data_IF_371963231720
#
_entry.id   IF_371963231720
#
_cell.length_a   1.000
_cell.length_b   1.000
_cell.length_c   1.000
_cell.angle_alpha   90.00
_cell.angle_beta   90.00
_cell.angle_gamma   90.00
#
_symmetry.space_group_name_H-M   'P 1'
#
loop_
_entity.id
_entity.type
_entity.pdbx_description
1 polymer ?
#
# COMPACT_ATOMS: atom_id res chain seq x y z
N UNK A 1 -1.68 19.21 -28.74
CA UNK A 1 -2.38 18.92 -27.87
C UNK A 1 -2.73 17.76 -26.67
N UNK A 2 -2.83 18.41 -25.66
CA UNK A 2 -3.03 17.32 -24.38
C UNK A 2 -4.05 17.05 -24.66
N UNK A 3 -4.77 15.64 -24.52
CA UNK A 3 -6.09 15.66 -23.87
C UNK A 3 -5.92 15.62 -22.56
N UNK A 4 -6.59 16.38 -21.78
CA UNK A 4 -6.71 16.61 -20.54
C UNK A 4 -7.90 15.39 -20.39
N UNK A 5 -7.83 14.18 -19.96
CA UNK A 5 -9.17 13.38 -19.56
C UNK A 5 -9.41 14.41 -18.17
N UNK A 6 -10.65 14.88 -18.36
CA UNK A 6 -11.56 15.43 -17.23
C UNK A 6 -11.88 14.36 -16.61
N UNK A 7 -10.38 14.25 -15.51
CA UNK A 7 -10.85 12.77 -13.98
C UNK A 7 -12.09 13.34 -13.22
N UNK A 8 -13.08 13.20 -13.37
CA UNK A 8 -14.77 13.38 -12.85
C UNK A 8 -14.12 12.67 -10.96
N UNK A 9 -14.04 13.67 -10.29
CA UNK A 9 -13.68 13.33 -8.73
C UNK A 9 -14.66 12.88 -8.20
N UNK A 10 -15.26 12.04 -7.67
CA UNK A 10 -16.02 11.52 -6.51
C UNK A 10 -16.05 12.58 -5.32
N UNK A 11 -17.25 13.35 -4.81
CA UNK A 11 -16.97 13.79 -3.25
C UNK A 11 -16.15 13.28 -2.24
N UNK A 12 -16.02 12.01 -2.07
CA UNK A 12 -15.34 11.14 -0.99
C UNK A 12 -14.80 10.07 -1.76
N UNK A 13 -12.87 10.23 -1.52
CA UNK A 13 -12.43 8.93 -2.14
C UNK A 13 -11.44 8.04 -1.47
N UNK A 14 -11.15 7.23 -1.67
CA UNK A 14 -10.00 6.51 -0.57
C UNK A 14 -9.34 5.70 -1.57
N UNK A 15 -8.03 6.39 -1.45
CA UNK A 15 -6.80 6.11 -2.53
C UNK A 15 -5.89 4.70 -1.44
N UNK A 16 -5.85 3.59 -1.85
CA UNK A 16 -4.73 2.22 -0.97
C UNK A 16 -3.40 2.66 -1.82
N UNK A 17 -2.54 1.99 -1.13
CA UNK A 17 -1.48 1.62 -1.56
C UNK A 17 -0.31 1.41 -0.63
N UNK A 18 0.92 0.52 -0.87
CA UNK A 18 1.62 0.68 0.52
C UNK A 18 3.03 1.38 -0.05
N UNK A 19 3.05 1.86 -0.93
CA UNK A 19 3.92 3.36 -1.05
C UNK A 19 3.72 4.49 -0.77
N UNK A 20 3.95 5.40 0.15
CA UNK A 20 3.51 6.18 1.19
C UNK A 20 3.95 7.64 0.38
N UNK A 21 5.15 7.27 -0.32
CA UNK A 21 5.74 8.38 -0.90
C UNK A 21 4.56 8.72 -2.59
N UNK A 22 3.98 7.65 -3.43
CA UNK A 22 3.39 7.77 -4.23
C UNK A 22 1.95 8.25 -3.49
N UNK A 23 1.77 7.70 -2.50
CA UNK A 23 0.36 7.88 -2.14
C UNK A 23 -0.28 9.70 -1.33
N UNK A 24 0.85 9.99 -0.93
CA UNK A 24 0.87 11.64 -0.58
C UNK A 24 1.37 12.37 -2.20
N UNK A 25 2.18 12.04 -2.59
CA UNK A 25 2.31 12.52 -4.71
C UNK A 25 0.56 12.39 -5.28
N UNK A 26 -0.11 11.48 -4.93
CA UNK A 26 -0.97 11.36 -5.61
C UNK A 26 -1.95 11.95 -4.62
N UNK A 27 -2.36 12.25 -3.40
CA UNK A 27 -3.10 12.88 -2.38
C UNK A 27 -2.55 14.24 -3.11
N UNK A 28 -1.56 14.64 -3.32
CA UNK A 28 -1.90 16.49 -3.22
C UNK A 28 -1.84 16.29 -4.96
N UNK A 29 -2.14 15.98 -5.67
CA UNK A 29 -2.17 16.19 -7.32
C UNK A 29 -4.05 15.77 -7.59
N UNK A 30 -4.69 14.97 -6.64
CA UNK A 30 -6.34 14.91 -6.64
C UNK A 30 -6.42 16.30 -5.90
N UNK A 31 -6.40 16.61 -4.87
CA UNK A 31 -6.35 17.84 -4.34
C UNK A 31 -6.42 18.86 -5.85
N UNK A 32 -5.39 19.19 -6.01
CA UNK A 32 -5.00 19.78 -7.16
C UNK A 32 -5.42 20.13 -8.57
N UNK A 33 -6.22 19.06 -8.30
CA UNK A 33 -7.26 18.62 -9.76
C UNK A 33 -8.51 18.93 -9.43
N UNK A 34 -8.86 18.89 -8.02
CA UNK A 34 -10.29 19.39 -7.31
C UNK A 34 -10.57 20.86 -7.43
N UNK A 35 -9.24 21.44 -6.55
CA UNK A 35 -9.13 23.16 -6.23
C UNK A 35 -8.50 23.93 -7.76
N UNK A 36 -8.60 23.13 -8.77
CA UNK A 36 -8.46 23.56 -10.15
C UNK A 36 -7.00 24.19 -10.56
N UNK A 37 -6.24 23.82 -9.46
CA UNK A 37 -4.78 24.36 -9.01
C UNK A 37 -3.69 23.86 -8.72
N UNK A 38 -1.83 24.29 -8.58
CA UNK A 38 -1.14 23.14 -7.99
C UNK A 38 -1.46 23.37 -5.98
N UNK A 39 -1.32 22.45 -5.43
CA UNK A 39 -1.27 22.61 -3.96
C UNK A 39 0.02 22.07 -3.69
N UNK A 40 0.16 23.12 -2.57
CA UNK A 40 1.30 22.69 -1.74
C UNK A 40 1.25 22.80 -0.35
N UNK A 41 1.09 21.57 0.87
CA UNK A 41 0.67 21.97 2.18
C UNK A 41 1.50 22.71 2.47
N UNK A 42 1.02 23.03 4.14
CA UNK A 42 -0.39 23.24 4.41
C UNK A 42 -1.31 23.79 3.37
N UNK A 43 -2.36 24.33 2.95
CA UNK A 43 -3.09 25.03 2.36
C UNK A 43 -4.20 25.55 3.00
N UNK A 44 -4.83 26.89 2.86
CA UNK A 44 -5.97 27.86 3.14
C UNK A 44 -7.46 26.64 2.60
N UNK A 45 -7.73 26.21 2.05
CA UNK A 45 -8.66 25.27 1.19
C UNK A 45 -8.54 23.71 2.08
N UNK A 46 -7.33 23.26 2.53
CA UNK A 46 -7.93 22.22 2.94
C UNK A 46 -7.35 21.86 4.58
N UNK A 47 -8.26 21.21 4.79
CA UNK A 47 -7.99 20.65 6.68
C UNK A 47 -7.18 19.41 6.13
N UNK A 48 -5.82 19.06 6.75
CA UNK A 48 -5.14 18.14 6.52
C UNK A 48 -5.58 17.76 8.45
N UNK A 49 -5.61 16.32 8.29
CA UNK A 49 -5.97 15.48 9.51
C UNK A 49 -4.04 15.24 9.79
N UNK A 50 -3.56 15.52 11.56
CA UNK A 50 -2.75 15.26 11.91
C UNK A 50 -2.67 14.09 13.42
N UNK A 51 -3.50 14.40 14.12
CA UNK A 51 -3.88 14.02 15.35
C UNK A 51 -5.17 12.55 15.12
N UNK A 52 -5.56 12.60 14.02
CA UNK A 52 -6.82 11.41 14.23
C UNK A 52 -7.61 11.34 15.30
N UNK A 53 -7.65 12.46 16.30
CA UNK A 53 -8.89 12.16 17.34
C UNK A 53 -10.00 12.37 17.18
N UNK A 54 -10.96 12.35 17.66
CA UNK A 54 -12.88 12.26 17.50
C UNK A 54 -12.61 13.92 17.53
N UNK A 55 -12.09 14.76 18.69
CA UNK A 55 -11.93 15.60 18.53
C UNK A 55 -11.19 16.84 17.25
N UNK A 56 -10.46 16.11 16.64
CA UNK A 56 -9.95 16.99 15.64
C UNK A 56 -10.77 16.57 14.39
N UNK A 57 -11.45 15.35 14.15
CA UNK A 57 -12.40 15.05 13.46
C UNK A 57 -13.38 15.79 13.03
N UNK A 58 -14.18 16.14 14.67
CA UNK A 58 -15.68 17.12 14.74
C UNK A 58 -14.96 18.46 14.57
N UNK A 59 -14.19 18.86 14.30
CA UNK A 59 -13.49 20.40 13.78
C UNK A 59 -13.03 20.54 12.81
N UNK A 60 -12.45 19.18 12.27
CA UNK A 60 -12.36 18.86 10.49
C UNK A 60 -13.96 19.52 9.53
N UNK A 61 -14.55 18.46 10.43
CA UNK A 61 -16.28 18.44 9.77
C UNK A 61 -16.67 19.85 9.68
N UNK A 62 -16.51 20.76 10.87
CA UNK A 62 -17.23 21.85 11.43
C UNK A 62 -16.60 22.64 10.28
N UNK A 63 -14.95 22.84 10.13
CA UNK A 63 -14.96 23.89 9.28
C UNK A 63 -15.13 23.39 7.32
N UNK A 64 -15.64 22.35 7.12
CA UNK A 64 -16.18 21.95 5.86
C UNK A 64 -17.40 22.52 6.04
N UNK A 65 -18.37 21.93 7.20
CA UNK A 65 -19.94 22.78 7.15
C UNK A 65 -19.64 24.39 6.79
N UNK A 66 -18.83 24.79 7.28
CA UNK A 66 -18.54 26.24 7.74
C UNK A 66 -18.40 26.92 6.07
N UNK A 67 -17.85 26.05 5.37
CA UNK A 67 -17.09 26.55 4.23
C UNK A 67 -15.42 27.33 4.50
N UNK A 68 -14.98 27.04 5.67
CA UNK A 68 -14.12 27.63 5.93
C UNK A 68 -12.81 26.82 5.05
N UNK A 69 -13.15 25.60 4.72
CA UNK A 69 -12.19 24.61 4.17
C UNK A 69 -13.06 23.78 3.41
N UNK A 70 -12.69 23.57 1.49
CA UNK A 70 -13.03 22.99 0.18
C UNK A 70 -12.74 21.50 0.40
N UNK A 71 -11.36 20.96 1.23
CA UNK A 71 -11.27 19.61 1.24
C UNK A 71 -11.05 19.40 2.70
N UNK A 72 -10.84 17.68 2.76
CA UNK A 72 -10.88 17.16 4.03
C UNK A 72 -9.53 16.28 3.79
N UNK A 73 -8.39 16.45 3.99
CA UNK A 73 -7.57 15.18 3.90
C UNK A 73 -7.03 14.85 4.90
N UNK A 74 -7.09 13.10 4.68
CA UNK A 74 -6.27 12.14 5.69
C UNK A 74 -5.22 11.46 5.26
N UNK A 75 -4.15 12.08 4.95
CA UNK A 75 -3.08 11.08 5.10
C UNK A 75 -2.64 9.89 5.29
N UNK A 76 -3.04 9.24 6.89
CA UNK A 76 -3.31 8.47 7.01
C UNK A 76 -3.82 7.93 7.71
N UNK A 77 -5.46 7.47 6.79
CA UNK A 77 -6.72 7.49 7.18
C UNK A 77 -6.72 5.77 8.13
N UNK A 78 -5.72 5.08 8.00
CA UNK A 78 -5.75 3.78 8.87
C UNK A 78 -5.66 4.05 10.41
N UNK A 79 -5.37 5.53 10.89
CA UNK A 79 -5.39 5.78 12.36
C UNK A 79 -6.79 6.08 12.84
N UNK A 80 -7.79 6.55 12.21
CA UNK A 80 -9.01 7.06 12.11
C UNK A 80 -9.09 5.22 12.99
N UNK A 81 -9.95 5.50 14.34
CA UNK A 81 -10.86 4.98 15.13
C UNK A 81 -12.24 4.95 14.09
N UNK A 82 -12.82 3.61 14.77
CA UNK A 82 -14.37 2.91 14.05
C UNK A 82 -15.41 4.52 14.88
N UNK A 83 -15.09 5.33 16.16
CA UNK A 83 -16.06 6.27 16.51
C UNK A 83 -15.92 7.39 15.82
N UNK A 84 -14.87 8.12 15.00
CA UNK A 84 -14.25 8.90 14.31
C UNK A 84 -14.45 8.61 13.02
N UNK A 85 -14.67 7.25 12.32
CA UNK A 85 -15.29 6.77 11.52
C UNK A 85 -16.72 6.68 11.19
N UNK A 86 -17.57 6.84 12.30
CA UNK A 86 -18.53 7.08 12.34
C UNK A 86 -19.08 8.12 12.41
N UNK A 87 -18.23 9.20 13.13
CA UNK A 87 -18.61 10.58 12.73
C UNK A 87 -18.31 11.20 11.55
N UNK A 88 -17.97 11.00 10.49
CA UNK A 88 -17.82 11.09 9.50
C UNK A 88 -19.16 10.50 8.48
N UNK A 89 -20.04 9.56 8.92
CA UNK A 89 -20.97 9.20 8.07
C UNK A 89 -21.71 9.85 7.77
N UNK A 90 -22.52 11.05 8.56
CA UNK A 90 -23.34 11.68 7.83
C UNK A 90 -22.61 12.77 6.78
N UNK A 91 -21.56 13.04 6.99
CA UNK A 91 -20.76 14.21 5.68
C UNK A 91 -20.37 13.10 4.50
N UNK A 92 -20.37 12.00 4.79
CA UNK A 92 -19.94 11.02 3.23
C UNK A 92 -21.30 10.70 2.79
N UNK A 93 -22.52 10.82 3.41
CA UNK A 93 -23.94 10.72 2.93
C UNK A 93 -24.19 11.74 2.35
N UNK A 94 -23.90 12.93 3.02
CA UNK A 94 -24.09 14.10 2.36
C UNK A 94 -23.53 15.24 2.76
N UNK A 95 -22.76 15.27 1.50
CA UNK A 95 -21.52 16.15 1.71
C UNK A 95 -21.96 17.66 1.05
N UNK A 96 -21.36 18.68 1.92
CA UNK A 96 -21.28 20.01 1.53
C UNK A 96 -21.10 20.38 0.12
N UNK A 97 -21.92 20.97 -0.71
CA UNK A 97 -21.55 21.59 -2.12
C UNK A 97 -20.30 22.46 -2.45
N UNK A 98 -19.67 21.67 -3.20
CA UNK A 98 -18.24 22.00 -3.69
C UNK A 98 -17.19 21.66 -2.58
N UNK A 99 -17.25 20.38 -2.05
CA UNK A 99 -16.17 20.01 -1.43
C UNK A 99 -15.82 18.44 -1.24
N UNK A 100 -14.61 18.42 -0.88
CA UNK A 100 -13.80 16.88 -1.11
C UNK A 100 -13.18 16.36 -0.22
N UNK A 101 -13.54 15.37 0.03
CA UNK A 101 -13.52 14.62 1.38
C UNK A 101 -11.95 13.23 0.45
N UNK A 102 -10.73 13.21 1.04
CA UNK A 102 -9.23 12.14 0.51
C UNK A 102 -8.79 11.34 1.62
N UNK A 103 -9.13 10.02 1.41
CA UNK A 103 -8.56 9.29 2.03
C UNK A 103 -7.52 8.58 1.49
N UNK A 104 -6.27 8.68 2.55
CA UNK A 104 -5.00 7.28 1.70
C UNK A 104 -5.11 6.90 2.96
N UNK A 105 -4.81 5.37 2.52
CA UNK A 105 -4.33 4.44 3.20
C UNK A 105 -3.42 3.46 3.04
N UNK A 106 -2.57 2.46 3.44
CA UNK A 106 -1.79 1.26 3.03
C UNK A 106 -3.04 0.13 2.37
N UNK A 107 -4.27 -0.02 3.31
CA UNK A 107 -5.18 -0.60 2.96
C UNK A 107 -6.67 -0.79 3.40
N UNK A 108 -7.75 -1.06 2.45
CA UNK A 108 -9.14 -0.84 2.58
C UNK A 108 -9.72 -1.09 4.03
N UNK A 109 -9.14 -2.52 4.73
CA UNK A 109 -9.22 -3.36 5.76
C UNK A 109 -9.23 -2.13 7.02
N UNK A 110 -8.60 -1.23 7.25
CA UNK A 110 -8.96 -0.18 8.20
C UNK A 110 -10.20 0.53 8.20
N UNK A 111 -11.03 0.55 7.45
CA UNK A 111 -12.15 1.04 7.25
C UNK A 111 -13.78 0.18 7.70
N UNK A 112 -14.32 0.84 8.40
CA UNK A 112 -15.82 0.11 8.45
C UNK A 112 -16.57 0.07 6.98
N UNK A 113 -17.05 -1.21 6.51
CA UNK A 113 -18.01 -1.27 5.48
C UNK A 113 -18.66 -0.11 5.06
N UNK A 114 -19.63 0.33 6.31
CA UNK A 114 -20.49 1.73 5.87
C UNK A 114 -19.82 2.82 5.89
N UNK A 115 -18.85 3.27 6.22
CA UNK A 115 -17.82 4.02 5.06
C UNK A 115 -17.49 3.67 4.03
N UNK A 116 -16.85 2.42 4.05
CA UNK A 116 -16.36 2.17 2.52
C UNK A 116 -17.82 2.12 1.37
N UNK A 117 -18.85 2.09 1.59
CA UNK A 117 -19.37 1.95 0.22
C UNK A 117 -20.46 3.45 0.05
N UNK A 118 -19.34 4.24 1.32
CA UNK A 118 -19.79 5.92 0.58
C UNK A 118 -18.35 6.31 -0.25
N UNK A 119 -17.29 5.82 -0.41
CA UNK A 119 -15.89 6.55 -1.15
C UNK A 119 -15.76 5.50 -2.48
N UNK A 120 -15.81 6.18 -3.22
CA UNK A 120 -15.07 5.89 -4.25
C UNK A 120 -13.29 4.81 -4.37
N UNK A 121 -13.42 4.05 -4.04
CA UNK A 121 -11.70 3.23 -3.99
C UNK A 121 -11.23 3.25 -5.35
N UNK A 122 -9.52 3.75 -5.41
CA UNK A 122 -8.65 3.71 -6.19
C UNK A 122 -7.33 2.69 -5.80
N UNK A 123 -7.67 1.74 -5.86
CA UNK A 123 -6.24 1.01 -5.82
C UNK A 123 -5.19 1.14 -6.50
N UNK A 124 -4.28 1.60 -5.90
CA UNK A 124 -2.83 1.83 -6.62
C UNK A 124 -2.28 0.59 -6.03
N UNK A 125 -2.45 -0.75 -6.99
CA UNK A 125 -0.98 -1.76 -6.96
C UNK A 125 0.23 -0.94 -7.94
N UNK A 126 1.00 -0.84 -6.57
CA UNK A 126 2.61 -0.68 -6.60
C UNK A 126 3.15 -1.80 -7.40
N UNK A 127 2.99 -2.23 -9.02
CA UNK A 127 4.25 -2.65 -9.63
C UNK A 127 5.41 -3.06 -8.56
N UNK A 128 5.62 -3.30 -7.55
CA UNK A 128 6.77 -3.51 -6.98
C UNK A 128 7.54 -3.49 -7.76
N UNK A 129 8.95 -2.73 -7.79
CA UNK A 129 10.40 -2.69 -8.71
C UNK A 129 10.96 -3.52 -7.89
N UNK A 130 11.07 -4.87 -8.04
CA UNK A 130 12.01 -6.01 -7.31
C UNK A 130 13.20 -5.90 -7.64
N UNK A 131 13.92 -5.86 -6.76
CA UNK A 131 15.51 -5.32 -7.30
C UNK A 131 16.24 -6.53 -8.15
N UNK A 132 16.96 -5.89 -9.18
CA UNK A 132 17.63 -6.67 -9.87
C UNK A 132 18.80 -7.48 -9.54
N UNK A 133 18.92 -7.34 -8.02
CA UNK A 133 19.88 -8.25 -6.96
C UNK A 133 18.52 -8.91 -6.44
N UNK A 134 17.71 -9.05 -5.94
CA UNK A 134 16.71 -9.73 -5.80
C UNK A 134 16.28 -10.97 -7.19
N UNK A 135 15.75 -10.46 -8.07
CA UNK A 135 16.49 -11.43 -9.65
C UNK A 135 16.95 -12.37 -9.41
N UNK A 136 18.50 -11.69 -9.84
CA UNK A 136 19.25 -12.57 -9.71
C UNK A 136 19.53 -13.78 -8.54
N UNK A 137 19.58 -13.08 -7.58
CA UNK A 137 19.41 -14.20 -6.22
C UNK A 137 18.39 -15.42 -6.39
N UNK A 138 17.09 -14.70 -7.10
CA UNK A 138 15.70 -15.87 -6.90
C UNK A 138 16.41 -16.33 -8.01
N UNK A 139 16.76 -16.71 -9.16
CA UNK A 139 17.08 -17.06 -10.37
C UNK A 139 18.20 -18.30 -9.82
N UNK A 140 19.23 -17.25 -8.74
CA UNK A 140 20.26 -18.63 -8.46
C UNK A 140 19.59 -19.87 -7.57
N UNK A 141 18.41 -19.20 -6.92
CA UNK A 141 18.16 -20.23 -5.76
C UNK A 141 17.27 -21.50 -6.59
N UNK A 142 16.44 -20.96 -7.59
CA UNK A 142 15.84 -22.26 -8.58
C UNK A 142 17.11 -22.73 -9.26
N UNK A 143 18.55 -22.47 -9.31
CA UNK A 143 19.28 -23.87 -9.84
C UNK A 143 19.85 -24.49 -8.61
N UNK A 144 19.40 -24.03 -7.36
CA UNK A 144 19.85 -24.56 -6.58
C UNK A 144 21.55 -24.38 -5.95
N UNK A 145 22.01 -23.11 -6.87
CA UNK A 145 23.39 -22.31 -6.26
C UNK A 145 23.17 -21.54 -5.14
N UNK A 146 22.83 -22.47 -3.77
CA UNK A 146 22.78 -21.73 -2.58
C UNK A 146 23.98 -20.69 -2.07
N UNK A 147 25.30 -21.09 -2.83
CA UNK A 147 26.63 -20.10 -2.30
C UNK A 147 26.53 -19.10 -3.58
N UNK A 148 26.16 -19.01 -4.61
CA UNK A 148 25.95 -17.53 -4.94
C UNK A 148 25.20 -17.10 -4.44
N UNK A 149 23.87 -17.58 -4.05
CA UNK A 149 22.42 -16.55 -3.65
C UNK A 149 23.08 -15.85 -2.21
N UNK A 150 23.80 -16.71 -1.29
CA UNK A 150 24.37 -16.10 -0.49
C UNK A 150 25.35 -14.72 -0.62
N UNK A 151 26.14 -14.93 -1.78
CA UNK A 151 27.18 -14.31 -2.44
C UNK A 151 26.54 -13.22 -2.25
N UNK A 152 25.68 -13.35 -3.22
CA UNK A 152 24.66 -11.74 -3.88
C UNK A 152 23.54 -11.27 -2.84
N UNK A 153 23.87 -11.89 -1.14
CA UNK A 153 22.78 -11.20 -0.36
C UNK A 153 24.09 -10.93 0.20
N UNK A 154 25.07 -11.42 0.75
CA UNK A 154 26.22 -10.33 1.21
C UNK A 154 26.96 -9.24 0.55
N UNK A 155 27.10 -9.77 -0.64
CA UNK A 155 27.55 -8.47 -1.13
C UNK A 155 26.36 -6.98 -1.67
N UNK A 156 25.39 -7.12 -1.41
CA UNK A 156 23.72 -6.34 -1.30
C UNK A 156 23.93 -5.47 -0.27
N UNK A 157 23.60 -4.02 -0.18
CA UNK A 157 23.20 -3.36 1.20
C UNK A 157 21.49 -3.40 1.55
N UNK A 158 21.12 -4.63 1.11
CA UNK A 158 19.08 -5.00 1.15
C UNK A 158 19.21 -5.68 2.55
N UNK A 159 18.13 -5.12 3.05
CA UNK A 159 17.45 -5.72 4.58
C UNK A 159 16.80 -6.82 4.03
N UNK A 160 16.95 -7.68 4.91
CA UNK A 160 16.53 -9.64 4.86
C UNK A 160 15.01 -9.35 4.80
N UNK A 161 14.33 -8.63 5.56
CA UNK A 161 12.88 -8.48 5.10
C UNK A 161 12.34 -7.65 3.67
N UNK A 162 12.92 -7.13 3.34
CA UNK A 162 12.87 -6.32 1.67
C UNK A 162 13.12 -7.50 0.78
N UNK A 163 14.42 -8.51 0.85
CA UNK A 163 14.51 -9.35 0.40
C UNK A 163 13.80 -10.46 0.18
N UNK A 164 13.01 -10.95 1.29
CA UNK A 164 12.25 -12.05 2.02
C UNK A 164 10.83 -11.64 1.14
N UNK A 165 10.47 -10.56 1.21
CA UNK A 165 8.88 -9.90 0.37
C UNK A 165 9.10 -9.64 -0.99
N UNK A 166 10.47 -9.71 -1.49
CA UNK A 166 10.37 -9.88 -3.07
C UNK A 166 10.37 -11.28 -3.53
N UNK A 167 11.10 -11.81 -2.86
CA UNK A 167 11.51 -13.52 -3.19
C UNK A 167 10.30 -14.42 -2.92
N UNK A 168 9.07 -13.81 -1.85
CA UNK A 168 7.57 -14.08 -1.73
C UNK A 168 6.99 -13.61 -3.57
N UNK A 169 7.57 -11.74 -3.59
CA UNK A 169 6.42 -11.83 -4.96
C UNK A 169 6.76 -12.27 -6.51
N UNK A 170 8.15 -12.80 -6.48
CA UNK A 170 8.59 -13.74 -7.55
C UNK A 170 7.95 -14.95 -7.28
N UNK A 171 7.73 -15.66 -6.28
CA UNK A 171 7.45 -17.12 -6.55
C UNK A 171 5.66 -17.11 -6.37
N UNK A 172 5.14 -16.28 -5.98
CA UNK A 172 3.79 -15.79 -6.37
C UNK A 172 3.50 -15.54 -7.69
N UNK A 173 4.59 -14.57 -9.01
CA UNK A 173 4.26 -13.60 -9.68
C UNK A 173 5.15 -15.10 -11.14
N UNK A 174 5.60 -16.03 -10.39
CA UNK A 174 6.26 -17.51 -11.49
C UNK A 174 4.98 -18.21 -11.16
N UNK A 175 3.95 -18.49 -9.83
CA UNK A 175 3.11 -19.21 -9.80
C UNK A 175 1.71 -19.27 -10.79
N UNK A 176 1.73 -17.56 -11.10
CA UNK A 176 1.14 -17.21 -11.98
C UNK A 176 0.81 -17.21 -13.15
N UNK A 177 2.23 -16.93 -13.61
CA UNK A 177 2.60 -16.74 -14.89
C UNK A 177 2.90 -17.76 -15.88
N UNK A 178 3.29 -18.78 -15.40
CA UNK A 178 3.51 -19.96 -16.02
C UNK A 178 2.54 -21.17 -15.86
N UNK A 179 1.99 -21.11 -16.93
CA UNK A 179 1.10 -22.79 -16.93
C UNK A 179 1.48 -23.65 -16.23
N UNK A 180 0.65 -23.30 -14.78
CA UNK A 180 1.40 -24.81 -14.00
C UNK A 180 1.25 -26.37 -15.11
N UNK A 181 1.79 -27.13 -14.81
CA UNK A 181 1.95 -28.75 -15.31
C UNK A 181 0.61 -29.13 -14.61
N UNK A 182 0.40 -28.86 -12.99
CA UNK A 182 -0.92 -29.16 -12.35
C UNK A 182 -1.21 -27.97 -11.35
N UNK A 183 -2.34 -28.05 -10.71
CA UNK A 183 -2.87 -27.35 -9.97
C UNK A 183 -2.15 -27.44 -8.49
N UNK A 184 -1.72 -28.79 -8.58
CA UNK A 184 -0.93 -29.00 -6.92
C UNK A 184 0.40 -27.89 -6.88
N UNK A 185 0.81 -27.97 -8.13
CA UNK A 185 2.16 -26.63 -8.18
C UNK A 185 1.65 -25.31 -7.95
N UNK A 186 0.62 -24.86 -8.20
CA UNK A 186 0.21 -23.36 -7.66
C UNK A 186 -0.68 -23.82 -6.34
N UNK A 187 -0.58 -23.80 -6.10
CA UNK A 187 -0.97 -24.84 -4.42
C UNK A 187 -0.09 -24.24 -3.66
N UNK A 188 1.01 -25.19 -4.02
CA UNK A 188 2.31 -25.02 -3.12
C UNK A 188 3.34 -23.74 -3.48
N UNK A 189 3.35 -23.12 -4.47
CA UNK A 189 3.64 -21.86 -4.32
C UNK A 189 3.20 -20.38 -3.70
N UNK A 190 2.11 -20.84 -3.84
CA UNK A 190 1.38 -20.28 -3.21
C UNK A 190 1.39 -20.01 -1.82
N UNK A 191 1.56 -21.19 -1.00
CA UNK A 191 1.90 -21.51 0.55
C UNK A 191 3.34 -21.09 0.45
N UNK A 192 4.29 -21.52 -0.20
CA UNK A 192 5.59 -21.15 -0.31
C UNK A 192 5.86 -19.78 0.10
N UNK A 193 5.06 -18.73 -0.96
CA UNK A 193 5.11 -17.10 -0.85
C UNK A 193 4.64 -16.60 0.13
N UNK A 194 3.56 -17.22 1.08
CA UNK A 194 2.76 -16.83 2.28
C UNK A 194 4.13 -17.37 3.20
N UNK A 195 4.82 -17.89 3.27
CA UNK A 195 5.28 -18.37 4.35
C UNK A 195 7.04 -17.81 4.25
N UNK A 196 7.25 -16.89 3.18
CA UNK A 196 8.23 -16.09 3.12
C UNK A 196 7.24 -14.77 3.33
N UNK A 197 6.63 -14.46 2.99
CA UNK A 197 5.60 -12.94 3.93
C UNK A 197 5.84 -13.42 5.61
N UNK A 198 5.83 -14.32 6.04
CA UNK A 198 5.55 -14.54 7.15
C UNK A 198 7.07 -14.24 8.19
N UNK A 199 8.02 -14.54 7.30
CA UNK A 199 9.45 -14.75 7.50
C UNK A 199 10.26 -13.39 7.61
N UNK A 200 9.86 -12.82 6.34
CA UNK A 200 9.42 -11.19 6.65
C UNK A 200 9.40 -10.55 7.49
N UNK A 201 8.06 -11.17 8.04
CA UNK A 201 7.67 -10.16 9.20
C UNK A 201 8.20 -10.27 10.83
N UNK A 202 9.00 -11.86 10.60
CA UNK A 202 9.81 -11.87 11.57
C UNK A 202 11.21 -11.06 11.70
N UNK A 203 11.95 -10.84 10.02
CA UNK A 203 13.11 -10.01 10.13
C UNK A 203 12.91 -8.60 10.34
N UNK A 204 11.28 -8.55 10.65
CA UNK A 204 11.76 -7.18 11.56
C UNK A 204 11.93 -6.99 12.97
N UNK A 205 11.69 -8.19 13.38
CA UNK A 205 12.39 -8.22 15.30
C UNK A 205 13.59 -8.86 15.07
N UNK A 206 14.72 -8.95 16.24
CA UNK A 206 16.30 -8.36 16.09
C UNK A 206 16.34 -10.35 16.62
N UNK A 207 16.12 -10.94 15.75
CA UNK A 207 16.25 -12.82 15.05
C UNK A 207 17.48 -12.53 14.31
N UNK A 208 18.10 -13.31 14.37
CA UNK A 208 19.23 -13.40 13.18
C UNK A 208 18.63 -13.43 11.59
N UNK A 209 18.99 -12.35 10.81
CA UNK A 209 18.14 -12.06 9.24
C UNK A 209 18.74 -13.80 8.93
N UNK A 210 20.35 -13.70 9.10
CA UNK A 210 20.88 -14.98 8.31
C UNK A 210 20.00 -16.12 8.41
N UNK A 211 19.79 -16.64 9.62
CA UNK A 211 18.87 -17.34 10.11
C UNK A 211 17.51 -17.84 9.27
N UNK A 212 17.38 -16.71 9.30
CA UNK A 212 15.85 -16.50 8.47
C UNK A 212 15.59 -16.54 6.71
N UNK A 213 17.28 -16.02 6.60
CA UNK A 213 17.42 -16.60 5.12
C UNK A 213 17.62 -17.63 4.70
N UNK A 214 18.55 -18.10 5.54
CA UNK A 214 18.87 -19.46 4.95
C UNK A 214 18.14 -20.68 5.19
N UNK A 215 16.89 -20.40 6.04
CA UNK A 215 15.67 -21.06 5.95
C UNK A 215 14.97 -20.89 4.92
N UNK A 216 14.83 -19.58 4.29
CA UNK A 216 13.80 -18.63 3.09
C UNK A 216 14.69 -19.56 1.86
N UNK A 217 15.42 -19.60 2.24
CA UNK A 217 16.69 -20.07 0.54
C UNK A 217 16.51 -21.73 0.92
N UNK A 218 16.68 -21.86 1.57
CA UNK A 218 16.66 -23.72 1.45
C UNK A 218 14.87 -24.18 1.00
N UNK A 219 13.47 -23.60 1.63
CA UNK A 219 12.44 -23.66 0.99
C UNK A 219 12.31 -23.45 0.04
N UNK A 220 12.92 -22.35 -0.95
CA UNK A 220 12.79 -22.29 -2.33
C UNK A 220 13.23 -23.34 -3.11
N UNK A 221 14.62 -23.77 -2.74
CA UNK A 221 15.42 -24.71 -3.54
C UNK A 221 14.59 -25.72 -3.25
N UNK A 222 14.32 -26.39 -2.36
CA UNK A 222 13.73 -27.67 -2.16
C UNK A 222 12.47 -27.86 -3.22
N UNK A 223 11.42 -26.48 -3.49
CA UNK A 223 10.29 -26.24 -4.24
C UNK A 223 10.32 -26.51 -6.14
N UNK A 224 11.69 -25.49 -5.94
CA UNK A 224 12.54 -25.59 -7.47
C UNK A 224 13.05 -27.02 -7.69
N UNK A 225 13.37 -27.79 -6.82
CA UNK A 225 14.46 -29.49 -7.20
C UNK A 225 13.13 -30.55 -8.02
#
# INVERSE_FOLDING_TARGET
>A
MQNAITETLSHAELVTGRDEGFLRTEGRRRIGVFLGREVSLPDKDVYELTRYTMEEVRDAIYALSRRAVRVLFFPNAEKLREDAQNALLKTLEEPPEDTYILFLAPDRNAFLPTVLSRMTEHRHETKRTISTTSEDLFHALRKGDLTRAFTLFDDADIQAQVLLTDLSALVLEEGLRGAPKTAIMKETRIKLAKRLEELALRAATPVSDRILLAHAFYEITEEYR
#
